data_IF_828750969027
#
_entry.id   IF_828750969027
#
_cell.length_a   1.000
_cell.length_b   1.000
_cell.length_c   1.000
_cell.angle_alpha   90.00
_cell.angle_beta   90.00
_cell.angle_gamma   90.00
#
_symmetry.space_group_name_H-M   'P 1'
#
loop_
_entity.id
_entity.type
_entity.pdbx_description
1 polymer ?
#
# COMPACT_ATOMS: atom_id res chain seq x y z
N UNK A 1 17.38 15.83 8.32
CA UNK A 1 16.81 15.09 7.33
C UNK A 1 16.10 13.61 8.50
N UNK A 2 17.78 13.09 8.71
CA UNK A 2 17.82 11.85 9.42
C UNK A 2 17.62 11.55 10.46
N UNK A 3 17.66 12.88 11.62
CA UNK A 3 17.51 12.43 12.92
C UNK A 3 15.95 12.93 13.30
N UNK A 4 15.08 13.06 12.34
CA UNK A 4 13.45 13.32 12.68
C UNK A 4 12.83 12.06 12.90
N UNK A 5 13.28 10.61 12.24
CA UNK A 5 12.97 9.48 11.97
C UNK A 5 12.97 8.69 13.28
N UNK A 6 13.78 9.42 14.07
CA UNK A 6 14.45 8.65 15.31
C UNK A 6 12.93 8.82 16.32
N UNK A 7 12.57 9.68 16.31
CA UNK A 7 11.43 9.96 17.06
C UNK A 7 9.72 9.28 16.72
N UNK A 8 9.62 9.69 15.65
CA UNK A 8 7.83 9.08 14.96
C UNK A 8 8.03 7.49 14.96
N UNK A 9 8.87 6.83 14.69
CA UNK A 9 8.87 6.00 14.25
C UNK A 9 8.85 4.48 15.81
N UNK A 10 9.57 5.39 16.89
CA UNK A 10 9.66 4.39 18.03
C UNK A 10 8.15 4.83 18.63
N UNK A 11 7.98 6.43 18.79
CA UNK A 11 6.53 6.36 19.23
C UNK A 11 5.38 6.06 18.74
N UNK A 12 5.14 5.42 17.54
CA UNK A 12 4.09 4.49 16.92
C UNK A 12 3.76 3.13 17.29
N UNK A 13 4.68 2.47 17.72
CA UNK A 13 4.90 0.98 18.32
C UNK A 13 4.65 1.08 20.24
N UNK A 14 4.20 2.47 20.41
CA UNK A 14 4.03 2.79 22.18
C UNK A 14 2.88 2.75 21.86
N UNK A 15 2.36 3.56 21.21
CA UNK A 15 0.36 3.75 20.63
C UNK A 15 -0.23 2.69 20.44
N UNK A 16 0.37 2.20 19.64
CA UNK A 16 -0.76 0.53 19.58
C UNK A 16 -0.56 -0.05 20.69
N UNK A 17 0.16 -0.16 21.67
CA UNK A 17 0.28 -0.76 22.67
C UNK A 17 -1.30 -0.58 23.38
N UNK A 18 -1.94 0.67 23.49
CA UNK A 18 -3.16 0.36 24.30
C UNK A 18 -4.23 0.77 23.58
N UNK A 19 -4.09 0.41 22.11
CA UNK A 19 -5.35 0.01 21.00
C UNK A 19 -5.83 -1.68 20.96
N UNK A 20 -4.35 -2.23 21.39
CA UNK A 20 -4.57 -3.92 22.05
C UNK A 20 -4.81 -4.66 23.06
N UNK A 21 -5.89 -4.47 23.68
CA UNK A 21 -6.13 -4.23 24.98
C UNK A 21 -6.78 -5.88 24.80
N UNK A 22 -7.01 -6.44 23.09
CA UNK A 22 -7.93 -7.80 23.16
C UNK A 22 -6.46 -8.33 22.76
N UNK A 23 -5.27 -8.58 22.77
CA UNK A 23 -4.29 -9.54 21.88
C UNK A 23 -3.64 -10.68 22.78
N UNK A 24 -3.80 -11.56 22.60
CA UNK A 24 -3.10 -12.91 22.46
C UNK A 24 -2.07 -12.64 23.72
N UNK A 25 -1.63 -13.76 24.96
CA UNK A 25 -0.28 -13.68 25.47
C UNK A 25 0.90 -13.30 24.58
N UNK A 26 0.77 -14.46 23.37
CA UNK A 26 1.83 -14.45 22.21
C UNK A 26 2.36 -13.47 21.77
N UNK A 27 1.19 -12.41 21.64
CA UNK A 27 1.38 -11.04 20.96
C UNK A 27 2.32 -10.43 21.86
N UNK A 28 1.72 -10.50 23.09
CA UNK A 28 1.97 -9.24 23.99
C UNK A 28 3.89 -10.32 24.13
N UNK A 29 3.82 -11.50 24.30
CA UNK A 29 5.25 -12.19 24.28
C UNK A 29 5.86 -11.17 23.16
N UNK A 30 5.79 -11.32 22.27
CA UNK A 30 6.23 -11.29 20.52
C UNK A 30 6.52 -9.37 20.60
N UNK A 31 5.88 -8.52 21.01
CA UNK A 31 5.69 -7.27 21.28
C UNK A 31 6.98 -6.82 22.32
N UNK A 32 6.84 -7.34 23.40
CA UNK A 32 7.39 -7.28 24.74
C UNK A 32 9.50 -7.35 24.26
N UNK A 33 9.15 -8.84 23.78
CA UNK A 33 10.47 -9.40 23.04
C UNK A 33 11.10 -8.18 21.71
N UNK A 34 10.50 -7.85 21.03
CA UNK A 34 10.86 -6.85 20.16
C UNK A 34 11.25 -5.83 20.44
N UNK A 35 10.06 -4.80 21.60
CA UNK A 35 10.64 -3.69 21.92
C UNK A 35 12.24 -3.51 23.29
N UNK A 36 12.77 -4.86 23.73
CA UNK A 36 13.97 -4.64 24.18
C UNK A 36 15.22 -5.07 23.73
N UNK A 37 14.96 -4.53 21.94
CA UNK A 37 15.43 -4.03 21.04
C UNK A 37 16.28 -5.93 20.49
N UNK A 38 15.73 -7.00 20.67
CA UNK A 38 15.33 -8.15 20.39
C UNK A 38 14.22 -8.47 19.07
N UNK A 39 14.74 -7.76 17.62
CA UNK A 39 13.80 -7.10 16.87
C UNK A 39 13.68 -8.69 16.02
N UNK A 40 14.27 -9.56 15.28
CA UNK A 40 14.47 -10.49 15.39
C UNK A 40 13.89 -11.63 15.97
N UNK A 41 14.17 -12.12 16.93
CA UNK A 41 13.66 -12.61 17.83
C UNK A 41 11.51 -12.60 18.56
N UNK A 42 11.67 -11.25 18.22
CA UNK A 42 10.61 -10.58 18.15
C UNK A 42 9.43 -10.90 17.15
N UNK A 43 10.06 -10.72 15.88
CA UNK A 43 9.20 -10.65 15.18
C UNK A 43 8.64 -12.54 14.59
N UNK A 44 9.98 -13.19 15.01
CA UNK A 44 9.83 -14.69 15.25
C UNK A 44 8.78 -15.13 15.78
N UNK A 45 8.35 -14.75 17.21
CA UNK A 45 7.37 -14.62 17.43
C UNK A 45 6.34 -14.59 17.35
N UNK A 46 6.47 -13.10 16.78
CA UNK A 46 5.00 -12.56 16.05
C UNK A 46 4.39 -13.60 14.72
N UNK A 47 5.71 -14.03 14.01
CA UNK A 47 4.89 -15.24 12.99
C UNK A 47 4.48 -16.21 13.49
N UNK A 48 4.61 -16.80 14.74
CA UNK A 48 3.87 -17.80 15.18
C UNK A 48 2.69 -17.60 15.49
N UNK A 49 2.61 -16.19 16.55
CA UNK A 49 1.49 -16.01 17.11
C UNK A 49 -0.05 -15.93 15.17
N UNK A 50 0.79 -14.67 14.72
CA UNK A 50 -0.16 -14.32 13.67
C UNK A 50 -0.32 -15.93 12.63
N UNK A 51 0.25 -17.42 12.48
CA UNK A 51 0.33 -18.45 12.07
C UNK A 51 -1.12 -18.79 12.51
N UNK A 52 -1.42 -18.78 14.15
CA UNK A 52 -2.00 -19.60 14.97
C UNK A 52 -3.06 -18.72 14.82
N UNK A 53 -3.61 -17.05 14.81
CA UNK A 53 -4.43 -16.32 14.53
C UNK A 53 -4.22 -15.38 13.31
N UNK A 54 -4.82 -15.68 12.44
CA UNK A 54 -4.16 -15.37 11.49
C UNK A 54 -5.69 -14.10 10.99
N UNK A 55 -5.65 -12.61 11.79
CA UNK A 55 -6.10 -11.97 11.68
C UNK A 55 -5.72 -11.10 11.14
N UNK A 56 -6.63 -9.68 10.62
CA UNK A 56 -6.20 -8.90 10.22
C UNK A 56 -5.06 -7.74 10.99
N UNK A 57 -5.25 -7.55 12.08
CA UNK A 57 -4.68 -6.99 12.93
C UNK A 57 -3.23 -7.65 13.35
N UNK A 58 -3.18 -8.76 13.11
CA UNK A 58 -2.12 -9.45 13.46
C UNK A 58 -0.94 -9.56 12.05
N UNK A 59 -1.81 -9.53 10.99
CA UNK A 59 -0.89 -9.86 9.63
C UNK A 59 -0.45 -8.30 10.03
N UNK A 60 -1.07 -7.65 9.83
CA UNK A 60 -0.65 -5.95 9.82
C UNK A 60 0.31 -5.24 10.77
N UNK A 61 0.37 -6.00 11.87
CA UNK A 61 1.21 -5.32 12.88
C UNK A 61 2.31 -6.47 12.73
N UNK A 62 2.92 -7.80 12.68
CA UNK A 62 3.83 -8.28 11.37
C UNK A 62 4.29 -7.33 10.64
N UNK A 63 3.89 -6.91 9.38
CA UNK A 63 4.27 -6.20 8.15
C UNK A 63 5.14 -4.90 8.90
N UNK A 64 3.86 -4.21 9.91
CA UNK A 64 4.94 -3.71 10.71
C UNK A 64 6.34 -3.34 11.41
N UNK A 65 6.43 -4.55 11.88
CA UNK A 65 7.84 -4.94 12.65
C UNK A 65 8.48 -5.35 11.20
N UNK A 66 8.08 -5.65 10.64
CA UNK A 66 9.23 -5.82 9.14
C UNK A 66 9.85 -4.56 9.18
N UNK A 67 8.65 -3.70 8.44
CA UNK A 67 8.89 -2.77 7.97
C UNK A 67 10.11 -1.54 9.27
N UNK A 68 9.62 -1.65 10.47
CA UNK A 68 10.39 -1.23 11.54
C UNK A 68 12.13 -1.94 11.29
N UNK A 69 12.14 -3.24 11.11
CA UNK A 69 13.04 -3.81 10.69
C UNK A 69 14.39 -3.35 9.80
N UNK A 70 13.41 -3.07 8.94
CA UNK A 70 13.99 -2.29 7.12
C UNK A 70 14.68 -1.44 7.78
N UNK A 71 13.92 -0.37 7.97
CA UNK A 71 14.27 1.17 8.40
C UNK A 71 15.37 1.08 9.60
N UNK A 72 15.21 0.45 10.85
CA UNK A 72 16.58 0.28 11.62
C UNK A 72 17.62 -0.12 11.19
N UNK A 73 18.03 -1.32 10.00
CA UNK A 73 18.79 -1.23 9.33
C UNK A 73 19.41 -0.42 8.32
N UNK A 74 19.12 -0.12 7.24
CA UNK A 74 19.10 1.49 6.84
C UNK A 74 19.52 2.57 7.86
N UNK A 75 19.18 2.44 9.13
CA UNK A 75 19.89 3.54 10.29
C UNK A 75 21.41 3.17 10.32
N UNK A 76 21.02 1.74 10.73
CA UNK A 76 22.35 1.14 11.17
C UNK A 76 23.31 1.08 10.21
N UNK A 77 23.20 1.02 8.92
CA UNK A 77 23.90 0.77 7.93
C UNK A 77 24.78 2.60 7.74
N UNK A 78 23.83 3.70 7.80
CA UNK A 78 24.45 4.76 7.88
C UNK A 78 25.39 5.52 8.83
N UNK A 79 24.99 4.97 10.08
CA UNK A 79 25.25 5.08 11.16
C UNK A 79 26.71 4.61 11.15
N UNK A 80 26.93 3.34 10.51
CA UNK A 80 28.35 2.81 10.37
C UNK A 80 29.24 3.25 9.34
N UNK A 81 28.19 3.61 8.27
CA UNK A 81 29.07 4.31 7.50
C UNK A 81 29.48 5.79 8.00
N UNK A 82 29.35 6.71 8.99
CA UNK A 82 29.39 7.87 9.42
C UNK A 82 30.79 7.34 10.10
N UNK A 83 30.27 6.36 11.24
CA UNK A 83 31.82 6.29 12.36
C UNK A 83 33.04 5.69 11.06
N UNK A 84 32.61 4.95 10.43
CA UNK A 84 33.87 4.67 9.36
C UNK A 84 34.78 5.92 8.86
N UNK A 85 33.86 6.71 8.20
CA UNK A 85 34.57 8.11 7.95
C UNK A 85 35.23 9.04 8.86
N UNK A 86 34.33 9.12 10.15
CA UNK A 86 35.42 9.62 11.51
C UNK A 86 36.40 8.93 11.57
N UNK A 87 36.50 7.45 11.71
CA UNK A 87 37.86 6.89 12.01
C UNK A 87 39.03 7.19 10.77
N UNK A 88 38.80 7.20 9.69
CA UNK A 88 39.02 7.50 8.38
C UNK A 88 39.82 8.71 8.43
N UNK A 89 39.12 10.09 9.15
CA UNK A 89 40.02 11.33 9.75
C UNK A 89 40.47 10.86 11.02
N UNK A 90 40.98 10.10 11.51
CA UNK A 90 41.27 9.82 12.77
C UNK A 90 40.46 10.39 14.36
N UNK A 91 39.47 10.77 14.16
CA UNK A 91 38.47 10.89 15.03
C UNK A 91 37.24 10.50 15.80
N UNK A 92 37.17 9.18 15.84
CA UNK A 92 36.97 7.98 16.17
C UNK A 92 37.25 6.50 16.55
N UNK A 93 37.06 5.98 17.53
CA UNK A 93 37.31 4.69 17.98
C UNK A 93 36.49 3.91 18.55
N UNK A 94 34.96 4.21 18.08
CA UNK A 94 33.96 3.77 18.34
C UNK A 94 33.69 2.64 17.59
N UNK A 95 33.39 1.02 18.44
CA UNK A 95 33.16 -0.32 17.70
C UNK A 95 31.84 0.11 16.55
N UNK A 96 32.09 -0.50 15.70
CA UNK A 96 30.80 -1.04 14.57
C UNK A 96 29.80 -2.05 14.88
N UNK A 97 28.41 -1.67 15.02
CA UNK A 97 27.59 -2.92 15.78
C UNK A 97 27.31 -3.79 14.62
N UNK A 98 27.34 -5.14 14.44
CA UNK A 98 27.35 -5.68 13.00
C UNK A 98 25.26 -5.52 13.36
N UNK A 99 25.00 -5.97 11.98
CA UNK A 99 23.51 -5.95 11.75
C UNK A 99 23.29 -7.00 10.48
N UNK A 100 22.07 -6.63 10.50
CA UNK A 100 21.10 -7.47 9.33
C UNK A 100 21.22 -6.99 8.32
N UNK A 101 21.77 -7.01 6.82
CA UNK A 101 21.94 -5.84 5.91
C UNK A 101 20.41 -5.75 5.22
N UNK A 102 20.13 -4.18 4.76
CA UNK A 102 18.98 -3.57 4.84
C UNK A 102 18.36 -4.30 3.51
N UNK A 103 19.32 -4.77 2.75
CA UNK A 103 18.91 -5.67 1.52
C UNK A 103 18.33 -6.81 1.74
N UNK A 104 18.75 -7.29 3.21
CA UNK A 104 17.97 -8.68 3.55
C UNK A 104 16.46 -8.55 3.97
N UNK A 105 16.48 -7.45 4.69
CA UNK A 105 15.43 -6.96 5.27
C UNK A 105 14.34 -6.44 4.35
N UNK A 106 14.83 -5.45 3.64
CA UNK A 106 14.20 -5.58 2.24
C UNK A 106 13.29 -6.20 1.47
N UNK A 107 13.93 -7.30 0.98
CA UNK A 107 13.26 -8.83 0.44
C UNK A 107 12.40 -9.84 1.55
N UNK A 108 12.57 -9.49 2.94
CA UNK A 108 12.25 -9.78 3.81
C UNK A 108 10.79 -8.99 4.05
N UNK A 109 10.62 -7.80 3.87
CA UNK A 109 9.45 -7.13 3.88
C UNK A 109 8.68 -6.76 3.05
N UNK A 110 9.10 -6.94 1.58
CA UNK A 110 8.41 -7.22 0.59
C UNK A 110 7.55 -8.37 0.77
N UNK A 111 8.54 -9.36 0.70
CA UNK A 111 7.95 -11.08 1.00
C UNK A 111 6.70 -11.29 2.04
N UNK A 112 6.66 -10.14 2.87
CA UNK A 112 5.99 -10.54 3.84
C UNK A 112 4.76 -9.86 3.89
N UNK A 113 4.92 -8.70 2.96
CA UNK A 113 3.62 -7.82 2.64
C UNK A 113 3.19 -8.62 1.54
N UNK A 114 3.50 -9.18 0.77
CA UNK A 114 2.26 -10.16 -0.28
C UNK A 114 1.85 -11.00 0.62
N UNK A 115 2.70 -11.61 1.11
CA UNK A 115 1.94 -12.46 2.23
C UNK A 115 0.81 -12.18 2.87
N UNK A 116 0.88 -11.39 3.37
CA UNK A 116 -0.32 -10.30 4.28
C UNK A 116 -1.37 -10.38 3.01
N UNK A 117 -1.33 -9.59 1.92
CA UNK A 117 -2.23 -9.20 1.13
C UNK A 117 -3.17 -10.73 0.99
N UNK A 118 -2.26 -11.70 0.48
CA UNK A 118 -3.05 -12.78 0.53
C UNK A 118 -4.26 -13.57 1.46
N UNK A 119 -3.56 -13.01 3.02
CA UNK A 119 -4.24 -13.29 3.63
C UNK A 119 -4.57 -12.90 4.44
N UNK A 120 -4.82 -11.50 4.45
CA UNK A 120 -5.49 -10.29 5.28
C UNK A 120 -5.94 -9.06 4.04
N UNK A 121 -6.67 -8.02 4.63
CA UNK A 121 -6.66 -6.65 4.26
C UNK A 121 -5.97 -5.40 4.92
N UNK A 122 -4.40 -6.13 4.69
CA UNK A 122 -3.43 -5.65 5.66
C UNK A 122 -3.05 -3.75 5.27
N UNK A 123 -4.03 -2.67 5.75
CA UNK A 123 -3.36 -1.47 5.39
C UNK A 123 -1.74 -1.12 4.76
N UNK A 124 -0.90 -1.65 6.11
CA UNK A 124 0.74 -1.38 5.72
C UNK A 124 0.88 -2.12 5.06
N UNK A 125 0.35 -3.68 4.41
CA UNK A 125 0.96 -4.12 3.44
C UNK A 125 0.54 -3.43 2.33
N UNK A 126 -0.33 -3.07 1.74
CA UNK A 126 -0.87 -2.18 0.79
C UNK A 126 0.01 -0.84 0.21
N UNK A 127 0.25 -0.22 1.82
CA UNK A 127 0.50 0.83 1.94
C UNK A 127 2.29 0.31 1.24
N UNK A 128 2.73 -0.65 1.87
CA UNK A 128 4.24 -1.31 1.41
C UNK A 128 4.73 -1.42 0.15
N UNK A 129 3.88 -2.32 -0.55
CA UNK A 129 3.57 -2.64 -2.15
C UNK A 129 4.00 -1.34 -2.48
N UNK A 130 2.86 -0.78 -2.74
CA UNK A 130 2.44 0.78 -3.36
C UNK A 130 4.09 1.59 -3.70
N UNK A 131 4.41 1.77 -1.98
CA UNK A 131 5.33 2.92 -1.84
C UNK A 131 6.91 2.45 -1.92
N UNK A 132 7.27 0.89 -2.54
CA UNK A 132 8.38 0.59 -2.25
C UNK A 132 8.15 -0.17 -4.29
N UNK A 133 7.76 -0.11 -4.81
CA UNK A 133 7.23 -1.27 -6.30
C UNK A 133 6.93 -0.28 -6.65
N UNK A 134 6.03 0.48 -6.68
CA UNK A 134 5.00 1.19 -7.81
C UNK A 134 5.27 2.62 -7.47
N UNK A 135 4.97 3.62 -6.08
CA UNK A 135 5.77 5.30 -6.02
C UNK A 135 6.96 5.18 -6.65
N UNK A 136 7.05 6.59 -7.54
CA UNK A 136 8.58 7.16 -7.94
C UNK A 136 7.91 8.73 -6.84
N UNK A 137 9.97 8.98 -7.26
CA UNK A 137 10.02 10.23 -6.23
C UNK A 137 10.15 11.50 -7.56
N UNK A 138 9.29 11.88 -7.37
CA UNK A 138 8.89 13.29 -8.64
C UNK A 138 10.53 13.81 -8.61
N UNK A 139 10.77 14.69 -7.34
CA UNK A 139 11.41 15.80 -6.92
C UNK A 139 12.98 15.28 -6.86
N UNK A 140 13.58 14.73 -8.04
CA UNK A 140 14.53 14.51 -8.34
C UNK A 140 15.75 15.49 -8.90
N UNK A 141 15.38 16.54 -9.53
CA UNK A 141 15.90 17.92 -9.43
C UNK A 141 15.65 19.39 -9.08
N UNK A 142 15.18 19.14 -7.50
CA UNK A 142 14.65 20.28 -7.07
C UNK A 142 16.17 21.06 -6.79
N UNK A 143 15.58 22.65 -6.79
CA UNK A 143 16.42 23.35 -6.43
C UNK A 143 16.62 23.61 -4.96
N UNK A 144 18.05 23.83 -4.72
CA UNK A 144 18.95 23.81 -3.40
C UNK A 144 18.20 25.54 -2.51
N UNK A 145 17.86 25.85 -3.15
CA UNK A 145 17.58 27.32 -2.44
C UNK A 145 15.94 26.48 -2.27
N UNK A 146 14.98 26.37 -2.45
CA UNK A 146 13.71 25.62 -2.57
C UNK A 146 13.64 24.74 -1.50
N UNK A 147 14.89 23.70 -1.46
CA UNK A 147 15.06 22.90 -0.30
C UNK A 147 15.34 23.16 0.86
N UNK A 148 16.08 24.39 0.96
CA UNK A 148 16.33 24.73 2.27
C UNK A 148 15.27 25.81 2.64
N UNK A 149 14.21 26.33 1.54
CA UNK A 149 13.25 27.01 2.12
C UNK A 149 12.31 25.45 2.51
N UNK A 150 12.10 24.29 2.00
CA UNK A 150 11.48 23.77 2.40
C UNK A 150 11.66 22.61 3.84
N UNK A 151 13.14 22.68 3.94
CA UNK A 151 13.31 22.24 5.42
C UNK A 151 13.22 23.03 6.50
N UNK A 152 13.41 24.39 6.36
CA UNK A 152 12.75 25.45 7.77
C UNK A 152 11.17 25.17 7.55
N UNK A 153 10.29 24.73 6.67
CA UNK A 153 9.06 24.58 6.85
C UNK A 153 8.57 23.29 7.75
N UNK A 154 9.31 22.12 7.28
CA UNK A 154 9.26 21.00 7.73
C UNK A 154 9.52 21.23 9.45
N UNK A 155 10.83 21.86 9.67
CA UNK A 155 11.10 22.04 11.30
C UNK A 155 9.75 22.77 11.63
N UNK A 156 9.17 23.80 11.15
CA UNK A 156 8.15 24.83 11.88
C UNK A 156 7.04 23.84 11.88
N UNK A 157 6.68 23.02 10.73
CA UNK A 157 5.31 22.01 10.79
C UNK A 157 5.30 20.89 12.15
N UNK A 158 6.99 20.48 12.06
CA UNK A 158 6.88 19.78 13.40
C UNK A 158 6.73 20.83 14.88
N UNK A 159 7.17 21.55 14.72
CA UNK A 159 7.00 22.60 15.75
C UNK A 159 5.46 23.31 15.88
N UNK A 160 4.15 22.49 15.43
CA UNK A 160 3.37 22.67 14.86
C UNK A 160 3.24 24.53 14.76
N UNK A 161 4.03 25.26 14.44
CA UNK A 161 4.09 26.49 13.81
C UNK A 161 3.35 26.43 12.59
N UNK A 162 2.34 26.39 11.95
CA UNK A 162 1.62 26.19 10.46
C UNK A 162 1.43 27.69 9.83
N UNK A 163 1.28 28.76 10.74
CA UNK A 163 2.07 30.23 9.99
C UNK A 163 3.01 30.12 9.31
N UNK A 164 3.97 29.82 9.78
CA UNK A 164 5.93 30.46 9.49
C UNK A 164 5.55 28.78 8.58
N UNK A 165 5.17 27.76 8.99
CA UNK A 165 5.38 26.69 7.61
C UNK A 165 4.82 26.74 6.76
N UNK A 166 3.98 27.63 6.36
CA UNK A 166 3.11 27.58 5.04
C UNK A 166 3.99 28.76 4.39
N UNK A 167 4.46 29.51 4.99
CA UNK A 167 5.29 30.67 4.47
C UNK A 167 6.47 30.47 3.73
N UNK A 168 7.00 29.30 4.38
CA UNK A 168 8.17 28.69 3.81
C UNK A 168 8.20 27.65 2.71
N UNK A 169 6.85 26.91 3.09
CA UNK A 169 6.64 26.31 1.56
C UNK A 169 6.19 26.37 0.04
N UNK A 170 5.00 27.99 1.03
CA UNK A 170 5.06 28.81 -0.14
C UNK A 170 6.39 29.47 -0.97
N UNK A 171 7.06 29.57 -0.01
CA UNK A 171 8.68 29.86 -0.57
C UNK A 171 9.26 29.23 -1.68
N UNK A 172 9.46 27.59 -0.92
CA UNK A 172 10.03 26.66 -1.69
C UNK A 172 9.28 26.46 -3.06
N UNK A 173 7.44 26.34 -3.08
CA UNK A 173 6.80 26.51 -4.55
C UNK A 173 7.51 27.72 -5.24
N UNK A 174 7.75 28.76 -4.77
CA UNK A 174 8.18 29.81 -5.73
C UNK A 174 9.51 29.95 -6.30
N UNK A 175 10.26 29.16 -5.40
CA UNK A 175 11.29 28.87 -5.85
C UNK A 175 12.02 28.06 -6.59
N UNK A 176 11.12 26.65 -6.96
CA UNK A 176 10.50 26.04 -7.45
C UNK A 176 9.27 24.86 -7.62
N UNK A 177 9.08 25.70 -8.63
CA UNK A 177 6.57 25.73 -8.71
C UNK A 177 7.17 24.26 -9.22
N UNK A 178 7.94 23.30 -9.64
CA UNK A 178 8.20 21.75 -10.14
C UNK A 178 8.33 21.23 -8.45
N UNK A 179 8.46 21.69 -7.20
CA UNK A 179 8.41 21.07 -6.40
C UNK A 179 7.35 20.59 -5.72
N UNK A 180 7.03 19.10 -6.34
CA UNK A 180 6.34 18.25 -5.74
C UNK A 180 5.71 18.58 -3.93
N UNK A 181 6.31 17.90 -3.49
CA UNK A 181 6.73 17.48 -1.93
C UNK A 181 6.40 19.03 -1.41
N UNK A 182 6.97 19.76 -1.51
CA UNK A 182 6.14 21.59 -1.40
C UNK A 182 5.24 21.76 -1.08
N UNK A 183 4.31 21.53 -2.44
CA UNK A 183 3.04 21.58 -2.98
C UNK A 183 2.19 20.87 -2.42
N UNK A 184 2.04 19.73 -1.78
CA UNK A 184 1.58 18.89 -0.88
C UNK A 184 1.45 19.21 0.25
N UNK A 185 2.80 19.27 1.13
CA UNK A 185 2.94 19.77 2.29
C UNK A 185 2.39 21.14 2.62
N UNK A 186 2.38 22.13 1.91
CA UNK A 186 1.63 23.43 1.52
C UNK A 186 -0.13 22.85 1.59
N UNK A 187 -0.85 22.00 0.81
CA UNK A 187 -1.64 21.90 1.25
C UNK A 187 -1.86 20.93 2.83
N UNK A 188 -1.34 20.43 3.02
CA UNK A 188 -1.55 19.70 4.67
C UNK A 188 -1.84 20.85 5.66
N UNK A 189 -0.79 21.64 5.66
CA UNK A 189 -0.37 22.76 6.00
C UNK A 189 -1.68 23.87 6.42
N UNK A 190 -2.37 23.99 5.01
CA UNK A 190 -3.74 24.79 5.22
C UNK A 190 -4.67 23.61 5.87
N UNK A 191 -4.74 22.40 5.81
CA UNK A 191 -5.55 21.05 6.46
C UNK A 191 -5.34 21.76 7.60
N UNK A 192 -3.99 21.56 8.41
CA UNK A 192 -3.86 21.95 9.89
C UNK A 192 -4.48 23.40 10.36
N UNK A 193 -4.11 24.38 9.33
CA UNK A 193 -4.66 25.40 9.97
C UNK A 193 -6.38 25.70 9.53
N UNK A 194 -7.14 24.56 9.22
CA UNK A 194 -8.69 24.56 9.21
C UNK A 194 -8.99 25.41 7.80
N UNK A 195 -7.88 25.32 6.94
CA UNK A 195 -8.75 26.51 5.66
C UNK A 195 -8.83 25.31 4.92
N UNK A 196 -9.75 24.40 4.51
CA UNK A 196 -10.34 23.57 4.00
C UNK A 196 -9.61 24.00 2.21
N UNK A 197 -10.67 24.48 1.92
CA UNK A 197 -10.93 24.90 0.62
C UNK A 197 -9.36 25.45 -0.03
N UNK A 198 -8.62 26.09 0.74
CA UNK A 198 -6.86 25.93 -0.14
C UNK A 198 -6.21 24.29 0.06
N UNK A 199 -6.44 23.95 1.29
CA UNK A 199 -6.17 22.54 1.23
C UNK A 199 -6.79 21.93 0.07
N UNK A 200 -7.75 21.96 -0.09
CA UNK A 200 -8.35 21.18 -1.39
C UNK A 200 -8.10 21.57 -2.70
N UNK A 201 -7.44 22.90 -2.94
CA UNK A 201 -7.10 23.75 -3.73
C UNK A 201 -5.48 22.90 -4.36
N UNK A 202 -4.72 22.76 -3.57
CA UNK A 202 -3.26 22.31 -3.40
C UNK A 202 -2.88 20.92 -3.90
N UNK A 203 -4.22 20.24 -3.24
CA UNK A 203 -4.20 18.57 -3.41
C UNK A 203 -4.49 18.53 -4.69
N UNK A 204 -5.46 19.01 -5.31
CA UNK A 204 -5.72 19.18 -6.54
C UNK A 204 -4.69 19.62 -7.72
N UNK A 205 -4.08 20.31 -7.29
CA UNK A 205 -2.70 20.86 -8.18
C UNK A 205 -1.88 19.75 -8.39
N UNK A 206 -1.46 19.30 -7.05
CA UNK A 206 -0.61 17.90 -6.78
C UNK A 206 -1.32 16.72 -7.63
N UNK A 207 -2.57 16.46 -8.11
CA UNK A 207 -2.70 15.23 -8.54
C UNK A 207 -3.15 16.03 -10.06
N UNK A 208 -2.86 17.48 -10.70
CA UNK A 208 -2.97 17.71 -12.03
C UNK A 208 -1.00 17.65 -12.07
N UNK A 209 -0.39 17.85 -11.29
CA UNK A 209 1.61 17.65 -11.16
C UNK A 209 1.66 16.33 -11.54
N UNK A 210 1.30 15.41 -10.71
CA UNK A 210 1.12 13.74 -10.46
C UNK A 210 -0.20 12.61 -10.19
N UNK A 211 -0.95 12.86 -11.42
CA UNK A 211 -1.71 12.41 -10.84
C UNK A 211 -2.15 10.50 -11.08
N UNK A 212 -0.71 10.12 -11.18
CA UNK A 212 -0.60 8.93 -10.77
C UNK A 212 -0.05 8.16 -9.62
N UNK A 213 -0.02 9.61 -8.96
CA UNK A 213 0.60 9.19 -7.06
C UNK A 213 -0.68 9.34 -6.52
N UNK A 214 -0.54 8.15 -5.87
CA UNK A 214 -1.84 7.97 -4.58
C UNK A 214 -1.95 9.29 -3.81
N UNK A 215 -1.11 9.44 -2.73
CA UNK A 215 -1.00 10.41 -1.92
C UNK A 215 -1.59 12.01 -1.47
N UNK A 216 -1.68 12.70 -3.06
CA UNK A 216 -2.64 13.76 -2.83
C UNK A 216 -3.82 13.18 -3.23
N UNK A 217 -4.36 12.66 -3.64
CA UNK A 217 -5.54 11.42 -3.39
C UNK A 217 -6.36 11.14 -2.42
N UNK A 218 -5.09 10.72 -1.65
CA UNK A 218 -5.35 10.36 -0.34
C UNK A 218 -5.85 11.55 0.43
N UNK A 219 -4.76 12.91 0.56
CA UNK A 219 -4.93 14.04 1.02
C UNK A 219 -6.67 14.86 1.17
N UNK A 220 -6.79 14.71 -0.62
CA UNK A 220 -7.84 15.42 -0.94
C UNK A 220 -9.58 14.44 -0.54
N UNK A 221 -9.26 13.44 0.01
CA UNK A 221 -10.39 12.61 0.35
C UNK A 221 -10.63 13.08 1.90
N UNK A 222 -9.55 13.19 2.59
CA UNK A 222 -9.18 13.39 4.19
C UNK A 222 -9.90 14.87 4.45
N UNK A 223 -9.45 15.44 3.52
CA UNK A 223 -9.83 17.33 3.33
C UNK A 223 -11.55 17.21 3.13
N UNK A 224 -12.02 16.46 2.02
CA UNK A 224 -12.98 16.35 1.69
C UNK A 224 -14.37 16.09 2.84
N UNK A 225 -13.53 14.61 3.59
CA UNK A 225 -14.31 14.25 4.07
C UNK A 225 -14.81 15.21 5.68
N UNK A 226 -13.28 16.03 5.77
CA UNK A 226 -13.04 17.09 6.82
C UNK A 226 -14.41 18.03 6.71
N UNK A 227 -14.18 18.24 5.50
CA UNK A 227 -15.37 20.14 4.99
C UNK A 227 -16.83 19.50 4.90
N UNK A 228 -16.83 17.88 5.40
CA UNK A 228 -18.19 17.06 4.96
C UNK A 228 -18.89 17.26 3.53
N UNK A 229 -17.89 17.05 2.49
CA UNK A 229 -18.12 17.50 1.39
C UNK A 229 -18.41 15.61 1.05
N UNK A 230 -19.11 14.63 1.52
CA UNK A 230 -18.78 13.08 1.69
C UNK A 230 -18.89 12.67 0.41
N UNK A 231 -19.71 13.34 -0.80
CA UNK A 231 -20.09 12.80 -2.36
C UNK A 231 -18.94 12.92 -2.65
N UNK A 232 -17.97 14.10 -2.83
CA UNK A 232 -17.08 14.72 -3.49
C UNK A 232 -15.63 13.44 -2.98
N UNK A 233 -15.75 13.21 -1.74
CA UNK A 233 -14.98 12.55 -0.89
C UNK A 233 -14.94 10.61 -1.66
N UNK A 234 -16.43 10.63 -1.41
CA UNK A 234 -16.55 9.31 -2.13
C UNK A 234 -16.08 8.68 -3.57
N UNK A 235 -16.60 9.69 -4.34
CA UNK A 235 -15.95 9.84 -5.61
C UNK A 235 -14.88 10.21 -6.06
N UNK A 236 -13.66 10.82 -5.06
CA UNK A 236 -12.46 10.81 -5.50
C UNK A 236 -11.45 9.74 -4.58
N UNK A 237 -12.44 8.82 -3.54
CA UNK A 237 -11.67 7.68 -3.06
C UNK A 237 -11.85 6.88 -4.32
N UNK A 238 -12.89 6.85 -4.83
CA UNK A 238 -13.41 5.76 -5.93
C UNK A 238 -12.17 6.03 -7.48
N UNK A 239 -11.90 7.38 -7.39
CA UNK A 239 -10.73 7.55 -8.38
C UNK A 239 -9.43 7.01 -8.01
N UNK A 240 -9.19 7.05 -6.80
CA UNK A 240 -7.94 6.40 -6.07
C UNK A 240 -7.82 5.41 -6.55
N UNK A 241 -8.73 4.76 -6.24
CA UNK A 241 -9.14 3.10 -6.30
C UNK A 241 -8.98 2.56 -8.24
N UNK A 242 -9.09 3.91 -8.80
CA UNK A 242 -8.58 3.31 -10.46
C UNK A 242 -7.05 3.96 -10.98
N UNK A 243 -6.45 4.57 -9.92
CA UNK A 243 -4.91 4.47 -9.85
C UNK A 243 -4.26 3.31 -9.52
N UNK A 244 -4.40 3.16 -7.89
CA UNK A 244 -3.56 2.02 -7.28
C UNK A 244 -5.03 0.86 -6.17
N UNK A 245 -5.53 0.41 -6.59
CA UNK A 245 -6.28 -0.52 -5.77
C UNK A 245 -5.52 -0.65 -3.47
N UNK A 246 -5.36 0.80 -3.26
CA UNK A 246 -4.75 0.82 -1.76
C UNK A 246 -5.52 0.10 -0.56
N UNK A 247 -5.47 -0.69 0.33
CA UNK A 247 -6.66 -1.52 1.02
C UNK A 247 -7.14 0.28 2.05
N UNK A 248 -5.91 1.35 2.52
CA UNK A 248 -6.82 2.34 3.37
C UNK A 248 -7.60 3.25 2.17
N UNK A 249 -7.85 3.12 1.22
CA UNK A 249 -8.75 3.98 0.58
C UNK A 249 -9.76 2.94 0.25
N UNK A 250 -9.80 1.54 0.36
CA UNK A 250 -11.21 1.02 0.37
C UNK A 250 -11.64 1.16 1.53
N UNK A 251 -11.08 1.10 2.64
CA UNK A 251 -11.34 2.00 4.14
C UNK A 251 -12.09 3.12 4.31
N UNK A 252 -11.63 3.90 3.38
CA UNK A 252 -12.31 5.52 3.28
C UNK A 252 -13.29 5.01 2.50
N UNK A 253 -13.73 4.22 1.72
CA UNK A 253 -15.03 4.47 0.81
C UNK A 253 -16.11 3.88 1.98
N UNK A 254 -15.67 2.80 2.69
CA UNK A 254 -16.08 2.15 3.94
C UNK A 254 -17.29 2.96 4.43
N UNK A 255 -16.14 3.84 5.44
CA UNK A 255 -16.16 5.09 6.02
C UNK A 255 -17.29 5.71 5.81
N UNK A 256 -17.31 6.68 4.71
CA UNK A 256 -17.84 7.50 3.73
C UNK A 256 -18.73 6.58 3.80
N UNK A 257 -19.17 5.54 3.10
CA UNK A 257 -21.04 4.97 2.72
C UNK A 257 -21.61 4.93 3.98
N UNK A 258 -20.89 4.35 5.16
CA UNK A 258 -21.59 4.04 6.52
C UNK A 258 -21.93 5.64 7.02
N UNK A 259 -21.11 7.43 6.59
CA UNK A 259 -22.29 8.00 6.71
C UNK A 259 -23.34 8.30 6.43
N UNK A 260 -23.28 8.11 5.05
CA UNK A 260 -24.85 7.76 4.48
C UNK A 260 -25.59 7.01 4.14
N UNK A 261 -25.46 5.72 5.49
CA UNK A 261 -26.60 5.02 5.60
C UNK A 261 -26.85 4.48 4.59
N UNK A 262 -25.66 3.44 3.86
CA UNK A 262 -25.15 2.44 2.88
C UNK A 262 -24.14 1.88 3.75
N UNK A 263 -24.13 0.70 3.00
CA UNK A 263 -22.66 -0.18 2.96
C UNK A 263 -22.02 -0.91 1.91
N UNK A 264 -20.47 -0.66 2.24
CA UNK A 264 -19.75 -1.12 0.94
C UNK A 264 -19.72 -2.33 1.14
N UNK A 265 -19.86 -3.49 0.59
CA UNK A 265 -19.03 -4.85 0.45
C UNK A 265 -18.42 -4.98 -0.83
N UNK A 266 -17.27 -4.87 -0.59
CA UNK A 266 -15.25 -5.31 -1.98
C UNK A 266 -15.91 -7.08 -2.41
N UNK A 267 -16.63 -7.54 -1.51
CA UNK A 267 -16.52 -8.82 -1.37
C UNK A 267 -15.23 -9.93 -1.75
N UNK A 268 -14.26 -9.14 -1.20
CA UNK A 268 -12.97 -10.16 -0.76
C UNK A 268 -12.95 -10.80 0.17
N UNK A 269 -12.52 -11.85 -1.01
CA UNK A 269 -12.16 -13.45 -0.06
C UNK A 269 -10.43 -13.94 0.01
N UNK A 270 -10.14 -14.58 0.87
CA UNK A 270 -8.84 -15.07 0.79
C UNK A 270 -8.41 -16.19 -0.11
N UNK A 271 -7.08 -15.51 -0.82
CA UNK A 271 -6.73 -16.65 -2.29
C UNK A 271 -6.19 -17.82 -1.08
N UNK A 272 -6.56 -18.80 -1.81
CA UNK A 272 -5.84 -20.05 -1.15
C UNK A 272 -4.55 -20.57 -2.09
N UNK A 273 -3.82 -19.95 -2.99
CA UNK A 273 -2.42 -19.28 -3.32
C UNK A 273 -1.81 -18.51 -4.14
N UNK A 274 -0.53 -18.30 -4.35
CA UNK A 274 -0.28 -17.54 -4.92
C UNK A 274 -1.06 -17.01 -6.71
N UNK A 275 -0.88 -15.36 -6.57
CA UNK A 275 -1.38 -15.26 -7.85
C UNK A 275 -0.76 -15.53 -9.09
N UNK A 276 -1.03 -15.94 -9.78
CA UNK A 276 -0.79 -16.32 -11.38
C UNK A 276 0.11 -15.67 -12.08
N UNK A 277 1.34 -14.86 -12.06
CA UNK A 277 2.00 -14.42 -12.88
C UNK A 277 3.47 -15.03 -13.65
N UNK A 278 3.56 -14.16 -14.73
CA UNK A 278 4.53 -15.03 -15.86
C UNK A 278 5.70 -15.51 -14.97
N UNK A 279 6.22 -14.63 -14.29
CA UNK A 279 7.81 -15.43 -13.49
C UNK A 279 7.22 -15.65 -12.14
N UNK A 280 6.25 -16.04 -11.83
CA UNK A 280 6.06 -16.07 -10.01
C UNK A 280 6.57 -17.62 -9.88
N UNK A 281 7.25 -18.16 -8.46
CA UNK A 281 6.98 -19.30 -7.97
C UNK A 281 5.69 -19.47 -7.43
N UNK A 282 5.01 -21.22 -8.31
CA UNK A 282 4.22 -21.85 -7.38
C UNK A 282 4.20 -22.14 -6.46
N UNK A 283 3.51 -22.10 -5.28
CA UNK A 283 3.46 -23.63 -4.10
C UNK A 283 2.47 -24.18 -4.79
N UNK A 284 2.90 -25.62 -4.86
CA UNK A 284 1.04 -25.99 -5.04
C UNK A 284 -0.05 -26.37 -3.85
N UNK A 285 -0.93 -25.71 -4.71
CA UNK A 285 -1.96 -25.92 -3.15
C UNK A 285 -2.24 -27.52 -2.99
N UNK A 286 -3.00 -27.37 -2.00
CA UNK A 286 -3.61 -28.40 -1.37
C UNK A 286 -5.40 -28.49 -1.47
N UNK A 287 -5.15 -27.04 -1.92
CA UNK A 287 -6.93 -27.04 -1.94
C UNK A 287 -7.67 -27.10 -3.28
N UNK A 288 -8.41 -27.79 -3.31
CA UNK A 288 -9.29 -28.75 -4.29
C UNK A 288 -9.44 -27.25 -5.66
N UNK A 289 -10.51 -26.32 -4.70
CA UNK A 289 -10.83 -25.27 -5.54
C UNK A 289 -9.81 -24.45 -6.38
N UNK A 290 -8.69 -24.74 -5.56
CA UNK A 290 -7.58 -23.50 -6.07
C UNK A 290 -6.93 -24.55 -7.15
N UNK A 291 -6.75 -25.72 -7.61
CA UNK A 291 -6.09 -26.36 -8.35
C UNK A 291 -6.12 -25.86 -9.50
N UNK A 292 -7.60 -25.43 -10.42
CA UNK A 292 -7.54 -25.58 -11.45
C UNK A 292 -6.95 -24.06 -11.91
N UNK A 293 -7.48 -23.00 -10.93
CA UNK A 293 -6.73 -22.01 -11.07
C UNK A 293 -4.99 -21.71 -11.36
N UNK A 294 -4.25 -22.38 -10.28
CA UNK A 294 -2.95 -22.61 -10.46
C UNK A 294 -2.76 -23.28 -11.76
N UNK A 295 -3.17 -24.28 -12.17
CA UNK A 295 -2.48 -24.89 -13.20
C UNK A 295 -2.91 -24.05 -14.97
N UNK A 296 -4.37 -23.32 -15.11
CA UNK A 296 -4.71 -22.22 -15.62
C UNK A 296 -3.30 -21.79 -16.92
N UNK A 297 -2.29 -21.41 -15.29
CA UNK A 297 -1.00 -19.96 -16.34
C UNK A 297 -0.30 -21.13 -16.69
N UNK A 298 -0.41 -22.08 -16.73
CA UNK A 298 0.60 -23.53 -17.42
C UNK A 298 0.15 -23.67 -18.69
N UNK A 299 -1.31 -23.43 -19.18
CA UNK A 299 -2.16 -23.28 -20.72
C UNK A 299 -1.95 -22.21 -21.26
N UNK A 300 -1.85 -20.91 -20.55
CA UNK A 300 -2.05 -19.53 -21.39
C UNK A 300 -0.70 -18.74 -21.50
N UNK A 301 0.53 -19.23 -20.52
CA UNK A 301 1.91 -18.43 -20.15
C UNK A 301 2.46 -18.27 -21.77
N UNK A 302 2.57 -19.64 -22.49
CA UNK A 302 3.01 -19.18 -23.89
C UNK A 302 2.21 -18.38 -25.06
N UNK A 303 1.24 -17.89 -24.40
CA UNK A 303 0.30 -16.52 -25.09
C UNK A 303 0.37 -15.74 -24.32
N UNK A 304 1.19 -15.42 -23.38
CA UNK A 304 1.26 -13.69 -22.75
C UNK A 304 2.55 -13.36 -23.14
N UNK A 305 2.75 -12.15 -22.94
CA UNK A 305 3.88 -11.36 -22.50
C UNK A 305 4.26 -11.70 -21.41
N UNK A 306 5.60 -10.83 -20.85
CA UNK A 306 6.17 -11.26 -19.44
C UNK A 306 5.13 -9.77 -18.10
N UNK A 307 4.33 -9.58 -18.82
CA UNK A 307 3.20 -8.78 -17.77
C UNK A 307 2.17 -9.82 -17.59
N UNK A 308 1.77 -10.45 -18.02
CA UNK A 308 0.68 -11.56 -17.63
C UNK A 308 -0.46 -10.74 -19.20
N UNK A 309 0.07 -10.33 -19.96
CA UNK A 309 -0.93 -10.04 -20.89
C UNK A 309 -1.26 -10.70 -22.23
N UNK A 310 -2.57 -11.28 -22.78
CA UNK A 310 -2.56 -12.46 -23.79
C UNK A 310 -2.55 -11.62 -24.92
N UNK A 311 -1.51 -11.73 -25.41
CA UNK A 311 -1.13 -11.41 -26.64
C UNK A 311 -0.83 -11.76 -28.02
N UNK A 312 -1.23 -13.23 -27.84
CA UNK A 312 -1.36 -14.47 -29.02
C UNK A 312 -2.84 -14.52 -29.31
N UNK A 313 -3.17 -14.48 -30.02
CA UNK A 313 -4.67 -15.47 -30.37
C UNK A 313 -4.47 -16.78 -29.70
N UNK A 314 -5.61 -17.49 -29.03
CA UNK A 314 -5.58 -18.56 -28.89
C UNK A 314 -6.95 -19.36 -29.06
N UNK A 315 -7.47 -19.94 -28.55
CA UNK A 315 -9.01 -20.96 -28.40
C UNK A 315 -9.14 -21.40 -27.00
N UNK A 316 -8.48 -20.80 -25.94
CA UNK A 316 -8.52 -20.70 -24.84
C UNK A 316 -9.65 -20.21 -24.06
N UNK A 317 -9.72 -18.75 -23.94
CA UNK A 317 -10.33 -17.78 -23.85
C UNK A 317 -10.50 -16.67 -24.47
N UNK A 318 -11.12 -15.77 -24.29
CA UNK A 318 -11.44 -14.75 -25.17
C UNK A 318 -10.76 -13.40 -23.70
N UNK A 319 -10.48 -13.52 -22.55
CA UNK A 319 -10.02 -12.79 -21.42
C UNK A 319 -8.66 -12.15 -21.91
N UNK A 320 -8.56 -10.96 -21.33
CA UNK A 320 -7.15 -9.83 -22.42
C UNK A 320 -5.78 -10.54 -21.61
N UNK A 321 -6.10 -10.85 -20.23
CA UNK A 321 -5.50 -10.86 -19.10
C UNK A 321 -5.16 -12.63 -18.80
N UNK A 322 -3.88 -13.12 -17.77
CA UNK A 322 -3.68 -14.34 -17.56
C UNK A 322 -4.31 -14.23 -16.46
N UNK A 323 -4.50 -13.67 -15.65
CA UNK A 323 -4.80 -13.64 -14.00
C UNK A 323 -6.88 -13.77 -14.16
N UNK A 324 -7.79 -12.92 -15.47
CA UNK A 324 -8.73 -13.01 -15.25
C UNK A 324 -8.82 -14.67 -16.01
N UNK A 325 -8.34 -15.19 -16.89
CA UNK A 325 -8.18 -16.88 -17.75
C UNK A 325 -8.25 -17.66 -16.28
N UNK A 326 -7.23 -17.52 -15.46
CA UNK A 326 -7.21 -17.99 -14.43
C UNK A 326 -8.90 -18.65 -13.53
N UNK A 327 -8.62 -17.49 -13.31
CA UNK A 327 -10.46 -17.31 -12.30
C UNK A 327 -11.62 -17.85 -13.41
N UNK A 328 -11.47 -17.64 -14.32
CA UNK A 328 -12.30 -18.39 -15.46
C UNK A 328 -12.30 -20.25 -15.68
N UNK A 329 -10.84 -20.33 -15.75
CA UNK A 329 -10.95 -22.24 -15.25
C UNK A 329 -11.05 -22.35 -14.29
N UNK A 330 -10.82 -21.90 -12.93
CA UNK A 330 -11.25 -22.17 -11.76
C UNK A 330 -13.03 -22.39 -11.62
N UNK A 331 -13.54 -21.17 -12.24
CA UNK A 331 -15.01 -21.15 -12.03
C UNK A 331 -15.69 -22.38 -13.33
N UNK A 332 -14.69 -22.93 -13.91
CA UNK A 332 -15.43 -23.62 -14.97
C UNK A 332 -14.95 -24.77 -14.46
N UNK A 333 -14.14 -25.32 -13.85
CA UNK A 333 -13.71 -27.02 -13.16
C UNK A 333 -14.88 -26.90 -12.25
N UNK A 334 -15.61 -25.81 -11.43
CA UNK A 334 -16.68 -26.53 -10.64
C UNK A 334 -17.82 -26.59 -10.84
N UNK A 335 -18.12 -27.79 -10.73
CA UNK A 335 -19.59 -28.71 -11.55
C UNK A 335 -20.77 -27.95 -10.50
N UNK A 336 -20.31 -27.54 -9.15
CA UNK A 336 -21.02 -26.54 -8.66
C UNK A 336 -20.15 -25.30 -7.82
N UNK A 337 -20.03 -24.48 -7.94
CA UNK A 337 -19.62 -22.98 -7.72
C UNK A 337 -19.76 -23.15 -6.25
N UNK A 338 -18.19 -23.08 -5.24
CA UNK A 338 -18.31 -23.19 -3.90
C UNK A 338 -19.15 -21.81 -3.59
N UNK A 339 -19.84 -21.43 -2.26
CA UNK A 339 -20.67 -19.85 -1.84
C UNK A 339 -19.57 -19.43 -1.92
N UNK A 340 -18.52 -19.14 -1.34
CA UNK A 340 -17.17 -18.10 -1.45
C UNK A 340 -17.15 -17.78 -2.59
N UNK A 341 -17.46 -18.65 -3.61
CA UNK A 341 -17.14 -18.19 -5.39
C UNK A 341 -18.06 -17.58 -6.27
N UNK A 342 -19.76 -17.67 -5.27
CA UNK A 342 -20.62 -17.19 -6.02
C UNK A 342 -20.73 -15.78 -6.52
N UNK A 343 -19.96 -15.00 -5.87
CA UNK A 343 -20.01 -13.23 -6.42
C UNK A 343 -18.59 -13.33 -7.55
N UNK A 344 -18.14 -14.08 -7.64
CA UNK A 344 -16.94 -14.13 -8.64
C UNK A 344 -17.73 -15.03 -9.87
N UNK A 345 -18.58 -15.84 -9.89
CA UNK A 345 -19.54 -16.27 -11.26
C UNK A 345 -20.25 -15.23 -11.15
N UNK A 346 -20.95 -14.60 -10.48
CA UNK A 346 -21.94 -13.34 -11.00
C UNK A 346 -21.09 -12.59 -11.85
N UNK A 347 -20.02 -11.99 -11.38
CA UNK A 347 -18.88 -11.08 -12.04
C UNK A 347 -18.38 -11.71 -13.62
N UNK A 348 -18.40 -13.18 -13.21
CA UNK A 348 -18.29 -13.50 -14.94
C UNK A 348 -19.48 -13.15 -15.50
N UNK A 349 -20.42 -13.98 -15.16
CA UNK A 349 -22.08 -14.23 -15.95
C UNK A 349 -22.40 -12.32 -16.22
N UNK A 350 -21.96 -11.54 -15.46
CA UNK A 350 -22.27 -9.99 -15.96
C UNK A 350 -21.37 -9.66 -16.56
N UNK A 351 -20.42 -10.39 -16.85
CA UNK A 351 -18.89 -9.67 -17.87
C UNK A 351 -18.02 -8.76 -16.93
N UNK A 352 -18.26 -8.45 -16.05
CA UNK A 352 -17.13 -7.75 -15.04
C UNK A 352 -16.06 -8.55 -13.86
N UNK A 353 -15.92 -10.07 -14.52
CA UNK A 353 -14.90 -10.72 -14.10
C UNK A 353 -13.57 -10.05 -13.52
N UNK A 354 -13.11 -9.51 -14.64
CA UNK A 354 -11.81 -8.80 -14.51
C UNK A 354 -11.60 -7.48 -14.02
N UNK A 355 -12.82 -6.47 -13.55
CA UNK A 355 -13.16 -5.99 -12.41
C UNK A 355 -12.72 -6.47 -10.68
N UNK A 356 -13.73 -7.52 -10.95
CA UNK A 356 -13.55 -8.60 -9.58
C UNK A 356 -12.44 -8.87 -9.07
N UNK A 357 -11.61 -9.50 -10.16
CA UNK A 357 -10.03 -9.82 -10.22
C UNK A 357 -9.07 -8.83 -9.53
N UNK A 358 -9.37 -7.83 -10.53
CA UNK A 358 -8.40 -6.32 -10.13
C UNK A 358 -8.58 -5.48 -9.34
N UNK A 359 -9.68 -5.56 -8.72
CA UNK A 359 -10.18 -4.54 -7.40
C UNK A 359 -10.81 -5.34 -6.31
N UNK A 360 -11.33 -6.20 -6.18
CA UNK A 360 -11.57 -6.36 -5.30
C UNK A 360 -10.84 -7.44 -4.72
N UNK A 361 -10.17 -8.34 -5.17
CA UNK A 361 -9.09 -9.02 -5.12
C UNK A 361 -7.76 -8.70 -5.28
N UNK A 362 -7.90 -7.33 -5.88
CA UNK A 362 -6.19 -7.07 -6.10
C UNK A 362 -5.01 -7.36 -4.55
N UNK A 363 -4.14 -7.66 -5.40
CA UNK A 363 -2.78 -8.55 -4.77
C UNK A 363 -1.84 -7.74 -5.83
N UNK A 364 -0.54 -6.98 -5.09
CA UNK A 364 0.50 -7.07 -5.95
C UNK A 364 0.86 -7.45 -7.40
N UNK A 365 0.78 -8.50 -7.09
CA UNK A 365 1.73 -9.43 -8.28
C UNK A 365 0.80 -9.31 -9.07
N UNK A 366 -0.67 -8.84 -9.46
CA UNK A 366 -1.18 -8.39 -10.20
C UNK A 366 -1.23 -7.12 -11.13
N UNK A 367 0.32 -5.92 -10.28
CA UNK A 367 -0.04 -4.64 -10.66
C UNK A 367 0.27 -4.52 -12.18
N UNK A 368 1.20 -5.29 -13.11
CA UNK A 368 1.29 -4.87 -14.26
C UNK A 368 -0.27 -5.07 -15.51
N UNK A 369 -0.58 -6.13 -14.85
CA UNK A 369 -2.09 -6.26 -15.52
C UNK A 369 -2.94 -5.66 -15.22
N UNK A 370 -3.53 -5.02 -13.78
CA UNK A 370 -3.96 -4.16 -13.65
C UNK A 370 -3.83 -2.68 -13.98
N UNK A 371 -1.84 -2.76 -14.19
CA UNK A 371 -2.40 -0.77 -14.85
C UNK A 371 -2.35 -1.16 -16.39
N UNK A 372 -2.20 -2.15 -17.04
CA UNK A 372 -2.80 -2.11 -18.35
C UNK A 372 -4.72 -1.76 -18.36
N UNK A 373 -5.18 -2.57 -17.54
CA UNK A 373 -6.21 -2.96 -17.58
C UNK A 373 -7.05 -1.35 -16.99
N UNK A 374 -6.54 -0.86 -15.84
CA UNK A 374 -7.11 0.63 -15.33
C UNK A 374 -7.09 2.05 -16.08
N UNK A 375 -5.69 1.42 -17.33
CA UNK A 375 -5.42 2.68 -18.38
C UNK A 375 -6.61 3.12 -19.35
N UNK A 376 -7.15 2.04 -19.67
CA UNK A 376 -8.78 2.47 -20.61
C UNK A 376 -9.98 1.98 -20.29
N UNK A 377 -9.60 1.26 -18.81
CA UNK A 377 -11.25 0.91 -18.40
C UNK A 377 -11.34 1.63 -16.95
N UNK A 378 -11.27 3.15 -16.76
CA UNK A 378 -11.53 4.01 -15.60
C UNK A 378 -12.99 3.51 -15.23
N UNK A 379 -14.03 4.28 -16.46
CA UNK A 379 -14.90 4.24 -16.38
C UNK A 379 -16.01 3.05 -15.78
N UNK A 380 -14.87 2.11 -16.20
CA UNK A 380 -15.57 0.73 -15.90
C UNK A 380 -15.38 0.08 -14.73
N UNK A 381 -13.89 0.49 -13.83
CA UNK A 381 -14.00 -0.12 -12.71
C UNK A 381 -14.57 1.07 -11.38
N UNK A 382 -15.05 2.49 -12.23
CA UNK A 382 -16.07 3.15 -11.00
C UNK A 382 -17.60 2.65 -11.19
N UNK A 383 -18.12 2.05 -12.78
CA UNK A 383 -19.29 1.32 -12.53
C UNK A 383 -19.34 0.37 -11.95
N UNK A 384 -18.07 -0.62 -11.67
CA UNK A 384 -18.29 -1.80 -11.35
C UNK A 384 -18.40 -1.36 -9.34
N UNK A 385 -17.75 -0.26 -9.16
CA UNK A 385 -17.80 0.00 -7.58
C UNK A 385 -19.39 0.34 -7.47
N UNK A 386 -19.24 1.21 -8.12
CA UNK A 386 -20.61 1.68 -7.83
C UNK A 386 -21.84 0.71 -7.90
N UNK A 387 -21.82 -0.25 -8.82
CA UNK A 387 -23.29 -0.83 -9.29
C UNK A 387 -23.27 -2.06 -8.55
N UNK A 388 -21.73 -2.95 -8.26
CA UNK A 388 -21.88 -3.97 -7.09
C UNK A 388 -21.53 -4.32 -5.65
N UNK A 389 -20.77 -2.97 -5.41
CA UNK A 389 -19.75 -3.13 -4.11
C UNK A 389 -20.73 -2.19 -3.08
N UNK A 390 -21.71 -1.62 -3.55
CA UNK A 390 -22.67 -0.90 -3.12
C UNK A 390 -23.89 -1.59 -2.32
N UNK A 391 -24.61 -1.59 -0.97
CA UNK A 391 -26.10 -2.35 -0.79
C UNK A 391 -26.57 -0.96 -0.23
#
# INVERSE_FOLDING_TARGET
MLRMKKFLVVFFLVQSIFVFAQQSKKVESALKTFNSGKIDDGIKKMEAATQEDPSEDNWDLLVQMYKYRYEYAEQQQEDALTLLLLQSLGGSKAKIKKYTSPSVCYRDLIEKSKQAELNSRSTTASMVLRAYLVDYYPDTAVADTAKKEFNSAEKYFSEKDYPNAKLHYQNACKLDPSYYKALIYLGDTHWHMKKMDSAIYYFKQGIQMHGDLLEPRKYLVDALRDSKQYDEAIQESINAITVYPDESMFEKVESLYAKTGRTFDRHWIKRGCNVNTYAGTQLVTTNETWKAYQQARGEIKTYCDTNGVIVKSNSLTKAHYMEVYSWEKMLASNLVVPQELAFAKKMADEGYLDCYVFISLYHYDEYDQFIDFAKNNKERIRTYITKYLIQ
#
